data_IF_112562180134
#
_entry.id   IF_112562180134
#
_cell.length_a   1.000
_cell.length_b   1.000
_cell.length_c   1.000
_cell.angle_alpha   90.00
_cell.angle_beta   90.00
_cell.angle_gamma   90.00
#
_symmetry.space_group_name_H-M   'P 1'
#
loop_
_entity.id
_entity.type
_entity.pdbx_description
1 polymer ?
#
# COMPACT_ATOMS: atom_id res chain seq x y z
N UNK A 1 -2.56 -15.92 4.96
CA UNK A 1 -1.47 -14.73 4.72
C UNK A 1 -1.86 -13.29 5.81
N UNK A 2 -0.87 -13.13 6.77
CA UNK A 2 -1.15 -12.13 7.79
C UNK A 2 -1.00 -10.68 6.96
N UNK A 3 -1.31 -9.49 8.03
CA UNK A 3 -1.49 -7.93 6.73
C UNK A 3 -0.14 -7.81 6.57
N UNK A 4 0.53 -8.50 7.37
CA UNK A 4 2.24 -8.15 7.64
C UNK A 4 2.51 -8.75 6.17
N UNK A 5 2.56 -9.89 5.90
CA UNK A 5 2.61 -10.34 4.08
C UNK A 5 1.94 -9.69 3.30
N UNK A 6 1.21 -9.07 3.04
CA UNK A 6 0.31 -8.49 2.14
C UNK A 6 0.71 -7.28 2.00
N UNK A 7 1.27 -6.33 3.31
CA UNK A 7 2.57 -5.46 3.19
C UNK A 7 3.70 -5.48 2.28
N UNK A 8 4.29 -6.47 2.55
CA UNK A 8 5.25 -7.34 2.09
C UNK A 8 5.49 -7.11 0.49
N UNK A 9 4.39 -7.60 -0.05
CA UNK A 9 3.96 -7.68 -1.57
C UNK A 9 4.66 -6.47 -2.00
N UNK A 10 5.58 -7.05 -3.40
CA UNK A 10 6.03 -5.63 -4.15
C UNK A 10 5.24 -5.84 -5.01
N UNK A 11 4.35 -4.36 -5.41
CA UNK A 11 4.05 -4.09 -6.41
C UNK A 11 4.74 -3.18 -7.78
N UNK A 12 4.04 -3.33 -8.46
CA UNK A 12 4.59 -2.57 -9.98
C UNK A 12 4.71 -1.16 -9.98
N UNK A 13 5.92 -0.51 -9.33
CA UNK A 13 5.68 1.39 -9.59
C UNK A 13 5.46 1.82 -11.34
N UNK A 14 4.75 2.22 -11.39
CA UNK A 14 4.42 2.73 -12.59
C UNK A 14 4.81 4.59 -12.31
N UNK A 15 5.55 5.08 -13.05
CA UNK A 15 5.86 6.44 -12.98
C UNK A 15 5.54 7.28 -14.58
N UNK A 16 5.13 8.40 -14.50
CA UNK A 16 4.36 9.15 -16.28
C UNK A 16 4.05 10.15 -15.98
N UNK A 17 5.17 11.17 -16.37
CA UNK A 17 5.01 12.42 -15.95
C UNK A 17 3.64 13.03 -17.34
N UNK A 18 2.80 13.96 -17.09
CA UNK A 18 1.93 13.93 -17.14
C UNK A 18 1.70 15.91 -17.16
N UNK A 19 0.86 16.51 -18.16
CA UNK A 19 0.61 18.02 -17.91
C UNK A 19 -1.28 17.57 -17.46
N UNK A 20 -0.70 18.71 -16.53
CA UNK A 20 -2.29 18.89 -15.58
C UNK A 20 -2.78 20.11 -16.04
N UNK A 21 -1.83 20.99 -16.38
CA UNK A 21 -2.60 22.33 -17.25
C UNK A 21 -1.31 22.57 -18.36
N UNK A 22 -1.71 23.38 -19.21
CA UNK A 22 -0.64 24.00 -19.83
C UNK A 22 0.62 24.41 -19.25
N UNK A 23 1.89 23.68 -19.54
CA UNK A 23 3.20 23.83 -18.72
C UNK A 23 3.24 23.96 -17.71
N UNK A 24 2.13 23.29 -17.13
CA UNK A 24 2.27 22.75 -15.57
C UNK A 24 2.06 21.36 -15.70
N UNK A 25 3.64 20.30 -15.11
CA UNK A 25 4.16 19.11 -15.17
C UNK A 25 3.78 18.31 -13.96
N UNK A 26 2.64 17.22 -13.53
CA UNK A 26 3.01 17.00 -12.49
C UNK A 26 4.11 15.13 -12.59
N UNK A 27 4.25 14.01 -11.61
CA UNK A 27 4.13 13.35 -12.01
C UNK A 27 3.15 12.52 -11.50
N UNK A 28 2.78 11.14 -12.37
CA UNK A 28 1.67 10.71 -11.88
C UNK A 28 2.51 9.20 -11.39
N UNK A 29 1.99 8.16 -9.89
CA UNK A 29 2.51 7.33 -9.73
C UNK A 29 1.62 6.74 -9.94
N UNK A 30 1.45 4.92 -9.81
CA UNK A 30 0.61 4.10 -9.58
C UNK A 30 1.56 2.69 -9.29
N UNK A 31 -0.02 1.63 -8.46
CA UNK A 31 0.70 0.47 -8.26
C UNK A 31 -1.23 -0.24 -9.13
N UNK A 32 -1.07 -0.43 -10.46
CA UNK A 32 -1.78 -0.82 -11.60
C UNK A 32 -2.33 -2.10 -11.18
N UNK A 33 -1.89 -2.90 -9.91
CA UNK A 33 -2.29 -4.02 -9.37
C UNK A 33 -3.35 -3.80 -8.68
N UNK A 34 -3.38 -2.66 -7.43
CA UNK A 34 -4.13 -2.18 -6.76
C UNK A 34 -4.92 -1.32 -7.16
N UNK A 35 -6.52 -1.41 -6.80
CA UNK A 35 -7.65 -0.92 -7.21
C UNK A 35 -7.51 0.43 -7.24
N UNK A 36 -7.35 1.35 -7.97
CA UNK A 36 -7.37 2.59 -8.23
C UNK A 36 -5.81 3.54 -7.40
N UNK A 37 -4.91 2.83 -7.11
CA UNK A 37 -3.89 2.87 -6.07
C UNK A 37 -2.81 3.62 -7.10
N UNK A 38 -3.12 5.60 -7.18
CA UNK A 38 -2.90 6.39 -7.88
C UNK A 38 -2.23 7.30 -7.31
N UNK A 39 -1.14 8.28 -7.46
CA UNK A 39 -1.13 9.46 -6.59
C UNK A 39 -0.75 10.36 -7.89
N UNK A 40 -0.59 12.23 -7.50
CA UNK A 40 0.11 12.76 -8.00
C UNK A 40 0.69 14.03 -8.10
N UNK A 41 1.68 14.46 -7.77
CA UNK A 41 2.51 15.40 -7.26
C UNK A 41 3.54 16.48 -8.43
N UNK A 42 3.76 17.32 -8.02
CA UNK A 42 4.67 18.14 -8.34
C UNK A 42 6.24 17.46 -7.93
N UNK A 43 6.09 16.82 -6.83
CA UNK A 43 7.61 16.06 -6.21
C UNK A 43 7.53 14.90 -6.63
N UNK A 44 8.35 14.29 -6.77
CA UNK A 44 8.40 12.84 -6.67
C UNK A 44 8.22 11.83 -5.41
N UNK A 45 8.99 12.86 -4.72
CA UNK A 45 8.71 12.14 -3.04
C UNK A 45 7.42 12.15 -2.59
N UNK A 46 6.50 13.28 -2.90
CA UNK A 46 5.48 13.77 -2.37
C UNK A 46 4.11 13.06 -2.68
N UNK A 47 4.59 12.61 -4.29
CA UNK A 47 3.87 11.29 -4.96
C UNK A 47 4.26 10.24 -4.61
N UNK A 48 4.83 9.87 -3.76
CA UNK A 48 5.53 8.47 -3.79
C UNK A 48 4.87 8.39 -2.29
N UNK A 49 5.15 8.96 -1.40
CA UNK A 49 4.22 9.31 0.25
C UNK A 49 2.78 8.95 -0.36
N UNK A 50 2.20 9.98 -1.11
CA UNK A 50 0.63 9.76 -0.66
C UNK A 50 0.68 8.01 -1.68
N UNK A 51 1.30 7.40 -2.24
CA UNK A 51 1.16 6.76 -3.09
C UNK A 51 0.97 5.11 -2.64
N UNK A 52 2.19 5.15 -1.23
CA UNK A 52 2.46 4.25 0.23
C UNK A 52 1.31 4.40 0.98
N UNK A 53 0.91 5.62 1.30
CA UNK A 53 -0.36 5.45 2.36
C UNK A 53 -1.33 5.10 1.83
N UNK A 54 -2.14 5.21 -0.04
CA UNK A 54 -2.96 4.59 -0.72
C UNK A 54 -2.53 3.19 -0.36
N UNK A 55 -1.52 2.69 -1.03
CA UNK A 55 -1.14 1.17 -0.99
C UNK A 55 -1.80 0.83 0.02
N UNK A 56 -1.46 1.35 1.50
CA UNK A 56 -1.32 0.48 2.88
C UNK A 56 -3.11 0.52 3.01
N UNK A 57 -3.38 1.47 2.84
CA UNK A 57 -5.05 1.92 2.92
C UNK A 57 -6.06 1.16 2.37
N UNK A 58 -5.62 0.50 0.80
CA UNK A 58 -6.38 0.19 0.05
C UNK A 58 -6.42 -1.73 0.43
N UNK A 59 -4.73 -2.11 1.09
CA UNK A 59 -4.61 -3.89 0.98
C UNK A 59 -5.24 -3.44 2.93
N UNK A 60 -5.50 -2.76 3.39
CA UNK A 60 -6.47 -3.23 4.89
C UNK A 60 -7.60 -2.87 4.52
N UNK A 61 -8.05 -2.13 3.64
CA UNK A 61 -9.70 -1.55 3.20
C UNK A 61 -10.05 -3.57 2.70
N UNK A 62 -9.40 -3.78 1.52
CA UNK A 62 -9.52 -4.62 1.28
C UNK A 62 -10.01 -5.94 2.44
N UNK A 63 -8.91 -6.36 3.12
CA UNK A 63 -9.14 -7.56 4.02
C UNK A 63 -10.42 -7.01 5.25
N UNK A 64 -10.60 -5.81 5.68
CA UNK A 64 -11.69 -5.66 6.13
C UNK A 64 -12.70 -5.49 5.56
N UNK A 65 -13.13 -5.64 4.08
CA UNK A 65 -14.04 -6.13 3.75
C UNK A 65 -14.12 -7.48 3.41
N UNK A 66 -13.25 -8.40 3.63
CA UNK A 66 -13.22 -9.96 3.75
C UNK A 66 -12.85 -10.23 1.90
N UNK A 67 -12.48 -9.36 1.60
CA UNK A 67 -11.66 -9.40 0.08
C UNK A 67 -10.17 -9.60 0.67
N UNK A 68 -9.41 -10.15 -1.20
CA UNK A 68 -8.13 -10.88 -0.54
C UNK A 68 -7.38 -9.66 -1.94
N UNK A 69 -6.19 -9.26 -0.71
CA UNK A 69 -5.91 -8.26 -1.74
C UNK A 69 -5.01 -8.82 -2.89
N UNK A 70 -4.54 -8.18 -4.07
CA UNK A 70 -3.64 -8.77 -4.54
C UNK A 70 -2.10 -9.22 -4.97
N UNK A 71 -1.51 -10.28 -5.14
CA UNK A 71 -0.42 -10.83 -4.91
C UNK A 71 0.44 -11.52 -5.86
N UNK A 72 0.89 -10.52 -6.94
CA UNK A 72 1.44 -10.87 -7.91
C UNK A 72 2.72 -11.33 -7.92
N UNK A 73 3.41 -11.18 -6.65
CA UNK A 73 4.85 -11.57 -6.88
C UNK A 73 5.06 -11.96 -4.76
N UNK A 74 5.72 -13.22 -4.57
CA UNK A 74 5.70 -13.49 -3.47
C UNK A 74 6.45 -12.66 -2.33
N UNK A 75 5.76 -12.35 -1.33
CA UNK A 75 6.16 -11.17 -0.11
C UNK A 75 7.51 -10.64 -0.06
N UNK A 76 8.33 -9.86 0.23
CA UNK A 76 9.82 -9.55 0.93
C UNK A 76 9.87 -9.51 1.72
N UNK A 77 10.97 -10.94 2.38
CA UNK A 77 11.35 -11.09 3.74
C UNK A 77 12.07 -9.79 4.30
N UNK A 78 12.59 -8.99 3.60
CA UNK A 78 13.32 -8.05 4.12
C UNK A 78 12.55 -6.44 4.10
N UNK A 79 11.16 -6.57 3.67
CA UNK A 79 10.40 -5.95 4.00
C UNK A 79 9.87 -5.32 5.49
N UNK A 80 9.78 -4.20 5.93
CA UNK A 80 9.30 -3.58 6.87
C UNK A 80 8.35 -2.55 7.49
N UNK A 81 7.06 -3.48 6.36
CA UNK A 81 5.71 -2.67 6.71
C UNK A 81 5.60 -1.69 8.28
N UNK A 82 5.45 -2.22 9.35
CA UNK A 82 5.49 -1.25 10.89
C UNK A 82 6.54 -0.42 10.48
N UNK A 83 7.51 0.13 9.51
CA UNK A 83 8.43 1.07 10.21
C UNK A 83 8.24 1.96 8.83
N UNK A 84 7.12 1.96 7.53
CA UNK A 84 6.38 2.68 6.75
C UNK A 84 5.65 3.47 7.26
N UNK A 85 4.29 2.24 8.11
CA UNK A 85 3.12 2.51 8.43
C UNK A 85 3.12 3.86 9.39
N UNK A 86 4.39 3.48 10.44
CA UNK A 86 5.14 4.94 11.52
C UNK A 86 5.36 6.00 10.72
N UNK A 87 6.28 6.25 9.66
CA UNK A 87 6.75 7.18 8.98
C UNK A 87 5.35 8.15 7.80
N UNK A 88 4.31 6.87 7.74
CA UNK A 88 3.32 7.69 6.99
C UNK A 88 2.25 7.72 7.87
N UNK A 89 1.73 8.08 9.21
CA UNK A 89 1.50 7.91 10.42
C UNK A 89 0.36 7.42 10.38
N UNK A 90 0.28 6.00 9.74
CA UNK A 90 -0.70 5.06 9.14
C UNK A 90 -0.55 3.62 10.83
N UNK A 91 0.22 4.39 11.87
CA UNK A 91 0.88 3.09 12.72
C UNK A 91 -0.44 2.29 13.75
N UNK A 92 -1.26 3.53 14.22
CA UNK A 92 -2.29 2.91 15.27
C UNK A 92 -3.01 1.64 14.30
N UNK A 93 -3.53 2.40 13.02
CA UNK A 93 -4.26 1.23 12.68
C UNK A 93 -3.61 -0.19 11.85
N UNK A 94 -2.53 0.05 11.42
CA UNK A 94 -1.77 -1.19 11.21
C UNK A 94 -1.31 -2.11 12.19
N UNK A 95 -0.77 -1.27 13.39
CA UNK A 95 -0.85 -1.92 14.55
C UNK A 95 -1.92 -2.82 15.02
N UNK A 96 -2.60 -2.46 15.21
CA UNK A 96 -4.14 -2.65 15.32
C UNK A 96 -4.29 -4.38 15.12
N UNK A 97 -4.63 -3.99 13.59
CA UNK A 97 -4.64 -5.47 12.91
C UNK A 97 -3.65 -6.63 12.71
N UNK A 98 -2.09 -6.27 13.07
CA UNK A 98 -1.10 -6.78 13.10
C UNK A 98 -1.22 -7.81 14.29
N UNK A 99 -2.04 -6.90 15.61
CA UNK A 99 -2.21 -7.45 17.22
C UNK A 99 -3.52 -8.48 16.34
N UNK A 100 -4.76 -8.06 15.98
CA UNK A 100 -5.68 -8.88 16.24
C UNK A 100 -5.54 -9.84 15.05
N UNK A 101 -4.89 -10.13 14.06
CA UNK A 101 -4.31 -11.36 13.51
C UNK A 101 -3.71 -12.45 13.92
N UNK A 102 -2.72 -11.95 15.36
CA UNK A 102 -2.25 -13.03 16.18
C UNK A 102 -3.41 -13.42 17.06
N UNK A 103 -4.37 -13.20 17.23
CA UNK A 103 -5.09 -13.85 18.21
C UNK A 103 -6.23 -14.54 17.54
N UNK A 104 -6.52 -14.53 16.06
CA UNK A 104 -7.74 -15.51 15.35
C UNK A 104 -7.23 -16.64 15.24
N UNK A 105 -7.85 -17.84 15.90
CA UNK A 105 -7.23 -19.04 15.82
C UNK A 105 -7.59 -19.37 14.17
N UNK A 106 -6.67 -20.37 13.83
CA UNK A 106 -6.66 -20.25 12.74
C UNK A 106 -7.89 -21.38 12.17
N UNK A 107 -8.62 -20.70 11.56
CA UNK A 107 -10.20 -21.39 11.01
C UNK A 107 -9.82 -22.11 9.39
N UNK A 108 -8.60 -22.58 9.44
CA UNK A 108 -8.59 -23.62 8.26
C UNK A 108 -9.01 -24.81 8.58
N UNK A 109 -10.51 -25.06 8.34
CA UNK A 109 -11.08 -26.76 7.35
C UNK A 109 -11.55 -26.83 6.13
#
# INVERSE_FOLDING_TARGET
MELREFLSVPYLLEAEAVEAAPGQWLVRLAYPELPGCTAEGAVVEDALRELERRRIETIVGLLEAGERPPVPRPPLATADPPWIARDLGLADRVEALLGEAARLPDHRR
#
